data_IF_646799627480
#
_entry.id   IF_646799627480
#
_cell.length_a   1.000
_cell.length_b   1.000
_cell.length_c   1.000
_cell.angle_alpha   90.00
_cell.angle_beta   90.00
_cell.angle_gamma   90.00
#
_symmetry.space_group_name_H-M   'P 1'
#
loop_
_entity.id
_entity.type
_entity.pdbx_description
1 polymer ?
#
# COMPACT_ATOMS: atom_id res chain seq x y z
N UNK A 1 -14.21 3.59 18.07
CA UNK A 1 -13.60 4.57 16.60
C UNK A 1 -12.49 5.50 17.57
N UNK A 2 -12.08 5.12 16.42
CA UNK A 2 -10.70 6.01 17.15
C UNK A 2 -10.51 7.71 17.19
N UNK A 3 -9.93 7.82 18.16
CA UNK A 3 -9.65 9.18 18.73
C UNK A 3 -8.40 10.03 17.51
N UNK A 4 -8.19 9.64 17.02
CA UNK A 4 -6.97 10.46 16.15
C UNK A 4 -7.53 11.86 15.97
N UNK A 5 -6.90 12.85 16.03
CA UNK A 5 -6.58 14.29 15.64
C UNK A 5 -5.55 14.70 14.75
N UNK A 6 -5.71 15.52 14.35
CA UNK A 6 -4.06 16.18 13.28
C UNK A 6 -4.70 17.67 13.65
N UNK A 7 -3.94 18.75 14.10
CA UNK A 7 -3.18 19.92 14.14
C UNK A 7 -2.40 20.12 13.46
N UNK A 8 -2.25 21.49 12.70
CA UNK A 8 -1.36 21.96 11.84
C UNK A 8 -1.25 24.01 11.71
N UNK A 9 -0.01 24.53 11.08
CA UNK A 9 0.08 25.78 11.24
C UNK A 9 -1.13 25.88 9.96
N UNK A 10 -1.42 24.79 8.93
CA UNK A 10 -1.80 24.89 7.55
C UNK A 10 -3.48 24.24 7.93
N UNK A 11 -4.38 25.34 7.86
CA UNK A 11 -6.12 24.82 7.53
C UNK A 11 -6.34 24.25 7.06
N UNK A 12 -5.86 23.92 5.68
CA UNK A 12 -6.07 23.23 4.74
C UNK A 12 -5.91 21.85 5.30
N UNK A 13 -5.02 21.30 5.92
CA UNK A 13 -4.51 19.77 6.83
C UNK A 13 -6.04 19.67 7.43
N UNK A 14 -6.24 20.33 8.43
CA UNK A 14 -7.06 20.61 9.44
C UNK A 14 -8.48 19.74 8.67
N UNK A 15 -8.78 20.56 8.02
CA UNK A 15 -9.98 20.57 7.31
C UNK A 15 -10.50 19.35 6.25
N UNK A 16 -9.35 19.17 5.59
CA UNK A 16 -8.72 17.86 4.77
C UNK A 16 -9.26 16.50 5.92
N UNK A 17 -8.46 16.76 7.00
CA UNK A 17 -8.36 15.54 7.31
C UNK A 17 -9.91 15.31 8.13
N UNK A 18 -10.50 16.40 8.76
CA UNK A 18 -11.94 16.46 9.42
C UNK A 18 -12.95 15.41 8.72
N UNK A 19 -12.92 16.08 6.80
CA UNK A 19 -13.35 15.51 6.07
C UNK A 19 -13.29 14.17 5.73
N UNK A 20 -12.02 13.73 5.68
CA UNK A 20 -11.69 12.59 5.20
C UNK A 20 -12.36 11.18 6.51
N UNK A 21 -11.57 12.00 7.69
CA UNK A 21 -12.22 10.70 8.54
C UNK A 21 -13.81 10.61 8.88
N UNK A 22 -14.31 11.58 8.50
CA UNK A 22 -15.83 11.56 8.44
C UNK A 22 -16.66 10.82 7.67
N UNK A 23 -15.83 11.11 6.44
CA UNK A 23 -16.40 10.38 5.13
C UNK A 23 -15.76 9.53 5.05
N UNK A 24 -14.76 8.46 5.67
CA UNK A 24 -14.30 6.86 5.90
C UNK A 24 -15.23 6.14 6.71
N UNK A 25 -15.27 6.50 8.10
CA UNK A 25 -16.32 5.97 8.61
C UNK A 25 -18.17 5.87 8.61
N UNK A 26 -18.65 7.25 7.57
CA UNK A 26 -19.26 7.00 6.37
C UNK A 26 -19.59 5.60 5.58
N UNK A 27 -18.71 5.28 5.75
CA UNK A 27 -18.68 3.67 4.40
C UNK A 27 -18.68 2.58 5.80
N UNK A 28 -18.37 2.33 6.55
CA UNK A 28 -18.27 1.68 7.87
C UNK A 28 -20.06 0.75 7.65
N UNK A 29 -19.65 -1.13 7.36
CA UNK A 29 -21.08 -1.65 6.87
C UNK A 29 -21.17 -2.60 8.42
N UNK A 30 -20.09 -2.64 9.18
CA UNK A 30 -20.33 -3.17 10.39
C UNK A 30 -21.53 -2.79 11.29
N UNK A 31 -22.51 -3.86 11.35
CA UNK A 31 -23.76 -3.70 12.07
C UNK A 31 -24.72 -2.76 11.28
N UNK A 32 -24.31 -2.66 9.99
CA UNK A 32 -24.96 -1.61 9.60
C UNK A 32 -26.81 -2.54 8.78
N UNK A 33 -26.93 -3.62 8.93
CA UNK A 33 -27.59 -4.18 8.41
C UNK A 33 -27.25 -5.91 9.02
N UNK A 34 -28.15 -6.65 9.69
CA UNK A 34 -28.04 -7.88 10.16
C UNK A 34 -27.25 -9.12 9.39
N UNK A 35 -26.56 -9.65 9.84
CA UNK A 35 -25.34 -10.42 9.09
C UNK A 35 -24.37 -10.14 8.09
N UNK A 36 -24.20 -8.95 8.54
CA UNK A 36 -22.88 -7.96 7.71
C UNK A 36 -21.95 -8.81 8.32
N UNK A 37 -20.47 -9.28 7.59
CA UNK A 37 -19.31 -9.29 8.55
C UNK A 37 -18.97 -7.70 8.90
N UNK A 38 -18.13 -7.68 9.98
CA UNK A 38 -17.03 -6.27 9.56
C UNK A 38 -16.70 -5.98 8.69
N UNK A 39 -17.14 -5.51 8.23
CA UNK A 39 -16.25 -4.70 7.21
C UNK A 39 -16.84 -3.05 6.77
N UNK A 40 -16.17 -2.64 5.60
CA UNK A 40 -16.29 -0.72 5.03
C UNK A 40 -16.86 -1.26 3.60
N UNK A 41 -17.39 0.14 3.07
CA UNK A 41 -17.38 0.05 1.34
C UNK A 41 -16.25 0.18 0.73
N UNK A 42 -15.95 -0.87 0.03
CA UNK A 42 -14.04 -0.69 -0.50
C UNK A 42 -14.08 -0.62 -2.07
N UNK A 43 -15.02 0.06 -2.97
CA UNK A 43 -14.91 -0.08 -4.47
C UNK A 43 -16.26 1.03 -4.78
N UNK A 44 -17.07 1.14 -6.10
CA UNK A 44 -18.23 1.73 -6.25
C UNK A 44 -19.50 2.42 -5.20
N UNK A 45 -19.82 3.45 -5.14
CA UNK A 45 -20.91 3.65 -4.30
C UNK A 45 -21.76 3.13 -4.52
N UNK A 46 -22.26 2.68 -5.77
CA UNK A 46 -23.42 1.83 -6.29
C UNK A 46 -23.49 0.47 -6.10
N UNK A 47 -22.32 -0.06 -5.91
CA UNK A 47 -22.05 -1.78 -5.42
C UNK A 47 -21.43 -1.91 -4.01
N UNK A 48 -22.56 -2.24 -3.53
CA UNK A 48 -22.59 -2.87 -2.38
C UNK A 48 -21.64 -4.32 -1.69
N UNK A 49 -20.57 -3.70 -1.69
CA UNK A 49 -19.13 -4.66 -1.87
C UNK A 49 -18.16 -4.35 -1.64
N UNK A 50 -17.37 -4.72 -1.02
CA UNK A 50 -15.83 -4.91 -0.92
C UNK A 50 -15.21 -5.60 -1.56
N UNK A 51 -13.84 -4.77 -2.85
CA UNK A 51 -12.76 -5.21 -3.78
C UNK A 51 -11.88 -5.38 -3.17
N UNK A 52 -11.63 -6.73 -3.69
CA UNK A 52 -9.34 -6.87 -3.03
C UNK A 52 -8.58 -5.47 -3.26
N UNK A 53 -8.33 -5.05 -4.35
CA UNK A 53 -7.84 -4.08 -4.40
C UNK A 53 -7.83 -3.27 -3.39
N UNK A 54 -9.08 -2.44 -3.60
CA UNK A 54 -9.69 -0.69 -2.70
C UNK A 54 -9.59 -1.18 -1.43
N UNK A 55 -9.67 -2.72 -0.83
CA UNK A 55 -9.26 -3.08 0.49
C UNK A 55 -8.16 -3.18 1.33
N UNK A 56 -6.92 -3.10 -0.15
CA UNK A 56 -5.53 -2.82 0.33
C UNK A 56 -5.17 -1.68 0.56
N UNK A 57 -5.70 -1.01 -0.46
CA UNK A 57 -5.31 0.51 -0.51
C UNK A 57 -5.99 1.36 0.67
N UNK A 58 -7.36 0.88 1.36
CA UNK A 58 -7.59 1.60 2.24
C UNK A 58 -7.02 1.06 3.40
N UNK A 59 -6.77 -0.06 3.73
CA UNK A 59 -5.97 -0.43 5.84
C UNK A 59 -5.20 0.22 5.76
N UNK A 60 -4.38 1.39 5.97
CA UNK A 60 -4.00 1.82 6.69
C UNK A 60 -4.60 3.14 7.00
N UNK A 61 -5.23 3.57 6.30
CA UNK A 61 -6.38 4.62 6.29
C UNK A 61 -7.37 4.47 7.47
N UNK A 62 -7.84 2.92 7.34
CA UNK A 62 -8.96 2.19 8.07
C UNK A 62 -8.25 1.64 9.74
N UNK A 63 -6.88 1.58 9.51
CA UNK A 63 -6.10 0.78 10.91
C UNK A 63 -6.07 2.29 12.07
N UNK A 64 -5.73 3.42 11.35
CA UNK A 64 -5.90 4.91 11.96
C UNK A 64 -6.96 5.17 12.18
N UNK A 65 -7.91 4.77 11.89
CA UNK A 65 -9.37 5.07 12.28
C UNK A 65 -9.78 3.87 13.18
N UNK A 66 -9.20 2.89 13.63
CA UNK A 66 -9.18 2.28 14.45
C UNK A 66 -10.50 0.85 13.94
N UNK A 67 -10.25 0.50 12.54
CA UNK A 67 -11.20 -0.79 11.80
C UNK A 67 -10.51 -1.91 11.61
N UNK A 68 -9.71 -1.94 12.29
CA UNK A 68 -8.86 -3.22 12.22
C UNK A 68 -9.76 -4.27 12.64
N UNK A 69 -10.67 -4.55 12.96
CA UNK A 69 -11.39 -5.61 12.66
C UNK A 69 -11.96 -5.92 11.50
N UNK A 70 -12.62 -5.28 10.26
CA UNK A 70 -13.28 -5.05 9.16
C UNK A 70 -12.13 -5.38 8.35
N UNK A 71 -10.53 -4.84 8.62
CA UNK A 71 -9.25 -5.16 8.07
C UNK A 71 -9.30 -6.32 7.99
N UNK A 72 -9.38 -7.17 9.08
CA UNK A 72 -9.14 -8.32 9.42
C UNK A 72 -10.11 -9.41 8.96
N UNK A 73 -11.22 -8.64 9.08
CA UNK A 73 -12.13 -9.98 8.68
C UNK A 73 -12.37 -9.75 7.00
N UNK A 74 -12.04 -8.71 6.27
CA UNK A 74 -12.05 -8.50 4.65
C UNK A 74 -10.90 -8.86 4.10
N UNK A 75 -9.57 -8.95 5.06
CA UNK A 75 -8.44 -9.58 4.47
C UNK A 75 -8.76 -11.31 4.35
N UNK A 76 -9.31 -11.96 5.42
CA UNK A 76 -9.43 -13.27 6.03
C UNK A 76 -10.48 -13.87 4.59
N UNK A 77 -11.43 -13.03 4.84
CA UNK A 77 -12.14 -13.48 3.59
C UNK A 77 -11.91 -13.86 2.18
N UNK A 78 -10.82 -12.87 1.61
CA UNK A 78 -9.74 -13.06 0.68
C UNK A 78 -9.46 -14.17 0.47
N UNK A 79 -8.26 -14.11 1.26
CA UNK A 79 -7.31 -15.24 1.55
C UNK A 79 -8.26 -16.48 1.78
N UNK A 80 -9.11 -17.11 2.18
CA UNK A 80 -9.80 -18.54 2.44
C UNK A 80 -10.76 -18.19 1.11
N UNK A 81 -10.80 -17.62 0.51
CA UNK A 81 -11.68 -18.13 -1.24
C UNK A 81 -9.95 -18.55 -2.24
N UNK A 82 -9.29 -18.03 -1.90
CA UNK A 82 -7.83 -18.68 -3.40
C UNK A 82 -7.88 -20.06 -2.45
N UNK A 83 -8.56 -21.00 -3.60
CA UNK A 83 -8.19 -22.16 -3.74
C UNK A 83 -7.74 -23.16 -4.63
N UNK A 84 -7.49 -24.29 -4.86
CA UNK A 84 -6.87 -25.14 -5.60
C UNK A 84 -7.94 -24.72 -6.74
N UNK A 85 -9.20 -24.82 -7.22
CA UNK A 85 -10.26 -25.08 -8.06
C UNK A 85 -10.09 -23.60 -8.79
N UNK A 86 -9.61 -22.70 -8.29
CA UNK A 86 -9.35 -21.53 -8.81
C UNK A 86 -8.12 -21.17 -8.94
N UNK A 87 -7.42 -21.69 -9.03
CA UNK A 87 -6.15 -21.97 -9.38
C UNK A 87 -5.37 -21.24 -8.30
N UNK A 88 -5.39 -21.18 -7.06
CA UNK A 88 -5.56 -20.08 -5.83
C UNK A 88 -4.93 -18.35 -6.22
N UNK A 89 -6.06 -18.36 -7.16
CA UNK A 89 -6.74 -16.61 -7.23
C UNK A 89 -7.59 -16.13 -5.90
N UNK A 90 -7.15 -15.64 -5.21
CA UNK A 90 -8.51 -14.76 -4.76
C UNK A 90 -9.71 -14.36 -5.71
N UNK A 91 -11.21 -14.67 -4.71
CA UNK A 91 -12.09 -13.61 -5.33
C UNK A 91 -11.93 -12.00 -5.29
N UNK A 92 -12.59 -11.19 -6.40
CA UNK A 92 -12.26 -9.94 -6.91
C UNK A 92 -12.57 -9.06 -6.07
N UNK A 93 -14.24 -9.26 -5.41
CA UNK A 93 -15.42 -8.84 -4.72
C UNK A 93 -16.50 -10.15 -3.72
N UNK A 94 -16.70 -9.18 -2.99
CA UNK A 94 -17.53 -9.76 -1.63
C UNK A 94 -19.02 -8.78 -1.62
N UNK A 95 -20.11 -9.32 -0.92
CA UNK A 95 -21.08 -8.28 -0.28
C UNK A 95 -20.73 -8.04 0.94
N UNK A 96 -21.19 -6.98 1.51
CA UNK A 96 -21.00 -7.03 2.92
C UNK A 96 -21.51 -8.24 4.05
N UNK A 97 -22.51 -8.94 3.23
CA UNK A 97 -22.57 -10.77 4.30
C UNK A 97 -21.69 -11.56 4.08
N UNK A 98 -20.97 -11.29 2.99
CA UNK A 98 -20.04 -12.43 2.47
C UNK A 98 -19.99 -13.05 1.64
N UNK A 99 -21.10 -12.94 0.62
CA UNK A 99 -21.28 -13.71 -0.42
C UNK A 99 -20.58 -13.19 -1.70
N UNK A 100 -19.73 -14.14 -2.18
CA UNK A 100 -19.24 -14.00 -3.73
C UNK A 100 -20.24 -12.57 -4.46
N UNK A 101 -19.37 -11.88 -5.06
CA UNK A 101 -20.12 -10.78 -6.10
C UNK A 101 -20.67 -11.24 -7.41
N UNK A 102 -21.60 -11.54 -7.47
CA UNK A 102 -21.92 -12.22 -8.61
C UNK A 102 -21.96 -11.64 -10.12
N UNK A 103 -21.75 -10.41 -9.67
CA UNK A 103 -21.31 -9.21 -11.22
C UNK A 103 -19.83 -10.24 -11.64
N UNK A 104 -18.83 -10.46 -10.30
CA UNK A 104 -17.62 -10.81 -10.68
C UNK A 104 -17.12 -12.44 -10.87
N UNK A 105 -17.85 -12.90 -10.06
CA UNK A 105 -18.02 -14.38 -10.08
C UNK A 105 -19.04 -15.02 -10.85
N UNK A 106 -18.78 -16.26 -11.82
CA UNK A 106 -19.84 -17.17 -12.54
C UNK A 106 -19.47 -18.29 -12.00
N UNK A 107 -18.37 -18.50 -11.44
CA UNK A 107 -17.78 -20.21 -11.10
C UNK A 107 -16.06 -20.22 -11.17
N UNK A 108 -16.25 -21.62 -10.60
CA UNK A 108 -14.29 -21.63 -10.39
C UNK A 108 -13.70 -21.46 -11.71
N UNK A 109 -14.21 -21.09 -12.67
CA UNK A 109 -13.66 -21.21 -13.95
C UNK A 109 -14.04 -20.11 -15.02
N UNK A 110 -14.53 -19.27 -14.48
CA UNK A 110 -14.78 -18.00 -15.21
C UNK A 110 -15.37 -16.82 -14.14
N UNK A 111 -14.26 -16.17 -13.44
CA UNK A 111 -14.57 -15.61 -12.60
C UNK A 111 -13.19 -13.86 -12.88
N UNK A 112 -13.55 -12.70 -12.79
CA UNK A 112 -12.29 -11.76 -12.74
C UNK A 112 -11.66 -12.22 -11.71
N UNK A 113 -10.23 -11.68 -12.01
CA UNK A 113 -9.07 -12.24 -11.34
C UNK A 113 -7.69 -11.53 -12.13
N UNK A 114 -7.05 -10.96 -10.85
CA UNK A 114 -5.44 -10.24 -11.25
C UNK A 114 -4.56 -10.66 -10.41
N UNK A 115 -3.14 -11.39 -11.15
CA UNK A 115 -1.98 -11.27 -10.73
C UNK A 115 -1.89 -10.08 -9.50
N UNK A 116 -1.60 -9.30 -9.70
CA UNK A 116 -1.37 -8.49 -8.19
C UNK A 116 -2.11 -8.45 -7.10
N UNK A 117 -3.17 -8.70 -7.49
CA UNK A 117 -4.23 -9.35 -6.12
C UNK A 117 -3.69 -9.58 -5.37
N UNK A 118 -3.15 -11.17 -5.66
CA UNK A 118 -2.62 -11.94 -5.27
C UNK A 118 -1.73 -11.39 -3.98
N UNK A 119 -0.83 -11.30 -4.92
CA UNK A 119 0.44 -10.32 -3.75
C UNK A 119 0.38 -9.09 -2.90
N UNK A 120 -0.54 -8.89 -3.61
CA UNK A 120 -0.92 -7.09 -2.73
C UNK A 120 -1.58 -7.67 -1.66
N UNK A 121 -2.35 -8.57 -1.25
CA UNK A 121 -3.30 -8.72 -0.49
C UNK A 121 -2.26 -9.64 0.74
N UNK A 122 -1.31 -10.15 0.28
CA UNK A 122 -0.46 -10.90 1.29
C UNK A 122 0.88 -9.90 1.98
N UNK A 123 1.09 -8.69 0.53
CA UNK A 123 1.77 -7.59 1.17
C UNK A 123 1.03 -7.02 2.58
N UNK A 124 -0.09 -6.22 1.91
CA UNK A 124 -1.44 -5.29 2.68
C UNK A 124 -1.38 -6.21 4.01
N UNK A 125 -1.78 -7.11 4.00
CA UNK A 125 -1.96 -8.12 5.53
C UNK A 125 -0.51 -8.04 6.18
N UNK A 126 0.40 -8.65 5.74
CA UNK A 126 1.82 -8.41 6.74
C UNK A 126 1.91 -7.00 7.14
N UNK A 127 1.92 -5.91 6.08
CA UNK A 127 1.66 -4.68 6.92
C UNK A 127 0.89 -4.27 7.83
N UNK A 128 -0.10 -4.90 7.87
CA UNK A 128 -1.51 -4.35 9.01
C UNK A 128 -0.65 -5.33 10.29
N UNK A 129 0.03 -6.59 10.03
CA UNK A 129 0.92 -6.97 11.42
C UNK A 129 1.72 -5.55 11.84
N UNK A 130 2.31 -5.54 10.48
CA UNK A 130 3.54 -3.91 11.48
C UNK A 130 3.07 -3.31 12.15
N UNK A 131 1.87 -3.05 11.78
CA UNK A 131 0.99 -1.51 12.32
C UNK A 131 0.26 -2.37 13.76
N UNK A 132 -0.20 -3.38 13.61
CA UNK A 132 -0.94 -3.47 15.09
C UNK A 132 -0.34 -4.64 16.00
N UNK A 133 1.05 -5.18 15.52
CA UNK A 133 1.07 -6.33 16.10
C UNK A 133 0.56 -7.48 16.52
N UNK A 134 -0.77 -7.57 16.29
CA UNK A 134 -2.08 -8.00 16.33
C UNK A 134 -1.62 -9.71 15.69
N UNK A 135 -0.93 -10.80 16.72
CA UNK A 135 -0.73 -12.02 16.12
C UNK A 135 -1.80 -12.91 15.11
N UNK A 136 -2.92 -12.39 15.09
CA UNK A 136 -4.15 -13.25 14.48
C UNK A 136 -3.69 -12.94 12.57
N UNK A 137 -3.14 -11.74 12.83
CA UNK A 137 -2.58 -11.69 11.19
C UNK A 137 -1.52 -12.77 10.35
N UNK A 138 -1.00 -13.05 11.89
CA UNK A 138 0.26 -13.63 11.43
C UNK A 138 -0.45 -15.94 11.46
N UNK A 139 -1.29 -15.68 13.15
CA UNK A 139 -1.35 -17.48 12.97
C UNK A 139 -2.84 -17.68 12.97
N UNK A 140 -3.64 -17.00 12.06
CA UNK A 140 -4.93 -17.12 11.72
C UNK A 140 -4.83 -18.33 10.63
N UNK A 141 -5.65 -19.23 10.63
CA UNK A 141 -5.39 -20.49 9.32
C UNK A 141 -5.29 -20.45 8.02
N UNK A 142 -6.19 -19.55 7.62
CA UNK A 142 -6.94 -19.16 6.20
C UNK A 142 -5.58 -17.94 5.87
N UNK A 143 -5.18 -16.71 6.60
CA UNK A 143 -4.06 -16.06 5.83
C UNK A 143 -2.99 -16.58 6.07
N UNK A 144 -2.76 -17.01 7.43
CA UNK A 144 -1.08 -17.95 7.19
C UNK A 144 -0.75 -19.40 6.28
N UNK A 145 -1.93 -19.92 5.47
CA UNK A 145 -1.88 -20.65 4.48
C UNK A 145 -2.07 -20.03 3.52
N UNK A 146 -2.87 -18.83 2.83
CA UNK A 146 -2.51 -17.83 1.48
C UNK A 146 -1.55 -17.30 1.80
N UNK A 147 -0.65 -16.81 2.36
CA UNK A 147 0.60 -16.09 2.28
C UNK A 147 1.50 -16.94 2.03
N UNK A 148 1.75 -18.42 2.36
CA UNK A 148 2.82 -19.09 1.38
C UNK A 148 2.11 -19.78 0.29
N UNK A 149 0.98 -19.98 -0.06
CA UNK A 149 0.27 -20.49 -1.86
C UNK A 149 0.59 -19.07 -2.08
N UNK A 150 0.19 -17.78 -1.97
CA UNK A 150 -0.08 -16.87 -3.34
C UNK A 150 1.72 -17.03 -3.55
N UNK A 151 2.87 -17.01 -3.36
CA UNK A 151 4.33 -17.29 -3.25
C UNK A 151 4.67 -18.49 -3.81
N UNK A 152 3.94 -19.73 -3.75
CA UNK A 152 3.87 -21.03 -4.39
C UNK A 152 3.43 -21.79 -4.79
N UNK A 153 2.28 -22.37 -4.67
CA UNK A 153 1.25 -23.21 -5.13
C UNK A 153 0.91 -21.86 -6.51
N UNK A 154 0.43 -20.82 -6.65
CA UNK A 154 0.07 -19.74 -7.26
C UNK A 154 1.17 -19.59 -8.15
N UNK A 155 2.31 -19.34 -8.04
CA UNK A 155 3.11 -19.15 -8.91
C UNK A 155 3.64 -20.26 -9.56
N UNK A 156 3.89 -21.48 -9.58
CA UNK A 156 4.19 -22.94 -9.67
C UNK A 156 2.81 -22.96 -10.45
N UNK A 157 1.39 -22.84 -10.44
CA UNK A 157 0.12 -22.98 -11.43
C UNK A 157 0.40 -22.05 -12.65
N UNK A 158 1.17 -20.97 -12.40
CA UNK A 158 0.87 -19.82 -13.44
C UNK A 158 2.39 -19.55 -14.05
N UNK A 159 3.21 -19.99 -13.63
CA UNK A 159 4.99 -20.04 -14.18
C UNK A 159 5.03 -20.88 -15.21
N UNK A 160 5.08 -20.48 -16.89
CA UNK A 160 4.88 -21.48 -17.79
C UNK A 160 6.03 -21.82 -18.43
N UNK A 161 6.95 -20.82 -18.11
CA UNK A 161 8.51 -21.04 -18.32
C UNK A 161 9.50 -21.43 -17.34
N UNK A 162 9.36 -21.57 -16.18
CA UNK A 162 9.67 -21.71 -14.95
C UNK A 162 11.08 -20.78 -14.48
N UNK A 163 10.68 -19.61 -14.56
CA UNK A 163 11.34 -18.53 -14.40
C UNK A 163 11.02 -17.84 -13.00
N UNK A 164 10.25 -18.49 -12.43
CA UNK A 164 9.54 -17.85 -10.92
C UNK A 164 8.48 -17.02 -11.31
N UNK A 165 8.22 -16.56 -12.28
CA UNK A 165 7.36 -15.06 -12.57
C UNK A 165 6.11 -15.81 -12.66
N UNK A 166 4.78 -15.53 -12.13
CA UNK A 166 3.07 -16.03 -12.95
C UNK A 166 3.05 -15.52 -13.97
N UNK A 167 2.69 -15.68 -15.03
CA UNK A 167 1.79 -14.86 -16.16
C UNK A 167 0.51 -14.93 -16.53
N UNK A 168 -0.45 -14.05 -16.93
CA UNK A 168 -1.55 -14.22 -17.80
C UNK A 168 -1.59 -14.83 -18.61
N UNK A 169 -2.82 -14.86 -19.28
CA UNK A 169 -3.43 -15.31 -20.48
C UNK A 169 -2.91 -14.30 -21.52
N UNK A 170 -3.11 -13.19 -21.81
CA UNK A 170 -2.83 -11.73 -22.41
C UNK A 170 -3.48 -11.42 -23.28
N UNK A 171 -5.20 -11.53 -23.04
CA UNK A 171 -6.42 -11.79 -23.55
C UNK A 171 -6.85 -10.65 -23.50
N UNK A 172 -6.34 -9.49 -22.71
CA UNK A 172 -7.22 -8.26 -22.39
C UNK A 172 -8.72 -8.38 -21.81
N UNK A 173 -8.72 -9.67 -21.25
CA UNK A 173 -10.15 -10.16 -20.62
C UNK A 173 -10.27 -10.28 -18.98
N UNK A 174 -10.36 -9.38 -17.89
CA UNK A 174 -10.00 -9.68 -16.84
C UNK A 174 -11.00 -11.16 -15.98
N UNK A 175 -11.84 -11.82 -16.66
CA UNK A 175 -12.20 -12.91 -16.81
C UNK A 175 -11.54 -13.51 -16.96
N UNK A 176 -10.45 -13.66 -17.89
CA UNK A 176 -9.45 -14.71 -18.04
C UNK A 176 -8.65 -14.69 -17.52
N UNK A 177 -8.00 -13.44 -16.92
CA UNK A 177 -6.94 -13.18 -16.52
C UNK A 177 -6.28 -12.19 -16.22
N UNK A 178 -6.02 -10.83 -15.44
CA UNK A 178 -4.94 -9.69 -15.82
C UNK A 178 -3.78 -10.08 -15.49
N UNK A 179 -2.54 -9.43 -16.17
CA UNK A 179 -1.28 -9.34 -15.31
C UNK A 179 -1.16 -7.92 -14.69
N UNK A 180 -1.93 -7.46 -14.45
CA UNK A 180 -2.18 -5.67 -14.04
C UNK A 180 -2.75 -5.30 -13.45
N UNK A 181 -3.08 -4.29 -12.65
CA UNK A 181 -4.25 -3.42 -12.14
C UNK A 181 -4.59 -2.34 -13.33
N UNK A 182 -3.66 -1.61 -14.19
CA UNK A 182 -4.40 -1.05 -15.13
C UNK A 182 -5.10 -2.20 -16.06
N UNK A 183 -6.29 -2.45 -15.95
CA UNK A 183 -7.38 -3.12 -16.65
C UNK A 183 -7.92 -3.26 -18.14
N UNK A 184 -7.09 -1.91 -18.52
CA UNK A 184 -7.41 -1.55 -19.58
C UNK A 184 -5.78 -1.10 -20.76
N UNK A 185 -5.04 -1.85 -20.74
CA UNK A 185 -3.89 -1.63 -21.04
C UNK A 185 -3.78 -1.36 -22.81
N UNK A 186 -3.35 -0.64 -23.45
CA UNK A 186 -3.41 -0.57 -24.80
C UNK A 186 -2.84 -1.95 -25.19
N UNK A 187 -2.05 -2.93 -24.74
CA UNK A 187 -1.85 -4.35 -25.61
C UNK A 187 -1.92 -5.38 -23.99
N UNK A 188 -2.64 -6.45 -24.12
CA UNK A 188 -2.54 -7.32 -23.03
C UNK A 188 -1.55 -7.82 -22.76
N UNK A 189 -0.88 -7.86 -21.60
CA UNK A 189 0.41 -8.46 -21.27
C UNK A 189 0.50 -9.48 -20.43
N UNK A 190 1.38 -10.15 -20.38
CA UNK A 190 1.52 -11.96 -19.82
C UNK A 190 2.02 -11.79 -18.64
N UNK A 191 2.85 -10.41 -18.90
CA UNK A 191 3.58 -10.06 -16.73
C UNK A 191 3.87 -8.93 -17.27
N UNK A 192 3.23 -8.24 -15.79
CA UNK A 192 3.56 -6.99 -15.40
C UNK A 192 4.39 -6.04 -14.84
N UNK A 193 5.04 -5.05 -14.49
CA UNK A 193 5.77 -4.50 -14.14
C UNK A 193 5.18 -4.33 -12.25
N UNK A 194 3.83 -3.84 -12.18
CA UNK A 194 3.59 -3.89 -10.68
C UNK A 194 3.26 -5.50 -10.09
N UNK A 195 2.52 -6.22 -10.84
CA UNK A 195 2.75 -7.21 -10.39
C UNK A 195 3.85 -8.13 -9.99
N UNK A 196 5.29 -7.80 -10.59
CA UNK A 196 6.59 -7.94 -10.26
C UNK A 196 6.67 -7.21 -9.01
N UNK A 197 6.66 -5.80 -9.05
CA UNK A 197 6.44 -5.15 -7.54
C UNK A 197 5.90 -5.75 -6.55
N UNK A 198 4.71 -6.23 -6.58
CA UNK A 198 4.21 -7.05 -5.53
C UNK A 198 4.57 -8.05 -5.07
N UNK A 199 4.70 -8.83 -6.08
CA UNK A 199 5.77 -10.18 -5.87
C UNK A 199 6.85 -10.21 -4.65
N UNK A 200 7.72 -9.11 -5.35
CA UNK A 200 8.55 -8.88 -4.64
C UNK A 200 8.61 -8.33 -3.01
N UNK A 201 7.80 -7.66 -3.64
CA UNK A 201 7.23 -6.87 -1.87
C UNK A 201 6.82 -8.06 -1.04
N UNK A 202 5.40 -9.13 -1.53
CA UNK A 202 5.33 -10.09 -0.35
C UNK A 202 6.25 -11.35 -0.73
N UNK A 203 7.22 -11.25 -1.15
CA UNK A 203 8.47 -11.82 -0.74
C UNK A 203 8.85 -11.45 0.81
N UNK A 204 9.50 -10.08 0.12
CA UNK A 204 10.12 -9.55 1.24
C UNK A 204 9.41 -9.22 2.52
N UNK A 205 8.24 -9.02 2.42
CA UNK A 205 7.42 -9.43 3.69
C UNK A 205 7.73 -10.34 4.79
N UNK A 206 7.14 -11.56 3.25
CA UNK A 206 7.14 -13.01 4.42
C UNK A 206 8.61 -13.44 4.90
N UNK A 207 9.85 -12.93 4.43
CA UNK A 207 10.98 -13.11 4.82
C UNK A 207 11.16 -12.72 6.09
N UNK A 208 10.72 -11.84 6.44
CA UNK A 208 10.54 -11.51 7.76
C UNK A 208 10.12 -12.61 8.68
N UNK A 209 8.95 -13.28 8.50
CA UNK A 209 8.54 -14.32 9.18
C UNK A 209 9.10 -15.89 9.15
N UNK A 210 9.18 -15.47 7.74
CA UNK A 210 9.39 -17.35 7.42
C UNK A 210 10.98 -17.00 6.63
N UNK A 211 11.66 -16.76 7.07
CA UNK A 211 12.82 -16.87 6.57
C UNK A 211 13.27 -16.14 5.82
N UNK A 212 14.61 -16.08 5.07
CA UNK A 212 16.05 -15.01 4.33
C UNK A 212 15.74 -15.92 2.76
N UNK A 213 15.49 -17.25 2.71
CA UNK A 213 14.93 -17.81 1.08
C UNK A 213 13.80 -16.94 0.04
N UNK A 214 12.89 -16.54 0.82
CA UNK A 214 12.07 -15.56 0.33
C UNK A 214 13.18 -14.23 -0.65
N UNK A 215 13.35 -13.68 0.96
CA UNK A 215 14.15 -12.34 0.29
C UNK A 215 15.17 -12.73 -1.05
N UNK A 216 15.82 -13.98 -1.14
CA UNK A 216 16.91 -14.57 -1.88
C UNK A 216 16.22 -14.63 -3.16
N UNK A 217 15.04 -14.94 -2.99
CA UNK A 217 13.99 -15.31 -4.87
C UNK A 217 14.12 -13.39 -4.89
N UNK A 218 13.02 -12.78 -3.71
CA UNK A 218 12.81 -10.53 -4.61
C UNK A 218 14.13 -10.41 -5.17
N UNK A 219 15.49 -11.05 -4.48
CA UNK A 219 16.71 -9.97 -5.07
C UNK A 219 16.65 -10.66 -6.60
N UNK A 220 16.77 -12.12 -7.07
CA UNK A 220 16.49 -12.37 -7.89
C UNK A 220 16.05 -11.55 -9.40
N UNK A 221 14.72 -11.59 -8.65
CA UNK A 221 13.34 -11.17 -9.58
C UNK A 221 13.93 -9.82 -9.93
N UNK A 222 14.43 -8.65 -8.81
CA UNK A 222 14.61 -7.21 -8.63
C UNK A 222 15.74 -6.73 -9.84
N UNK A 223 16.82 -7.81 -9.35
CA UNK A 223 18.29 -8.15 -10.04
C UNK A 223 18.38 -8.28 -11.86
N UNK A 224 17.02 -9.38 -12.16
CA UNK A 224 16.33 -9.28 -13.77
C UNK A 224 15.63 -8.21 -14.30
N UNK A 225 14.91 -7.59 -13.50
CA UNK A 225 14.40 -6.60 -13.92
C UNK A 225 14.94 -5.34 -14.49
N UNK A 226 16.06 -5.16 -12.83
CA UNK A 226 16.78 -3.69 -12.92
C UNK A 226 17.80 -3.94 -14.42
N UNK A 227 18.01 -5.13 -14.89
CA UNK A 227 19.19 -5.33 -16.04
C UNK A 227 18.61 -5.59 -17.38
N UNK A 228 17.30 -6.20 -17.50
CA UNK A 228 16.42 -6.44 -18.67
C UNK A 228 15.55 -5.26 -19.11
N UNK A 229 14.86 -4.96 -18.55
CA UNK A 229 13.43 -4.12 -18.05
C UNK A 229 13.88 -2.70 -18.57
N UNK A 230 14.94 -2.08 -18.79
CA UNK A 230 15.24 -0.94 -18.94
C UNK A 230 15.29 -0.19 -19.90
N UNK A 231 14.85 0.98 -20.50
CA UNK A 231 15.07 1.72 -21.92
C UNK A 231 15.50 2.90 -21.94
N UNK A 232 17.37 3.18 -22.48
CA UNK A 232 18.33 4.05 -21.98
C UNK A 232 17.75 5.50 -23.10
N UNK A 233 16.42 5.26 -24.05
CA UNK A 233 16.13 6.18 -24.90
C UNK A 233 15.24 6.87 -24.00
N UNK A 234 13.72 6.49 -23.64
CA UNK A 234 12.73 7.08 -22.94
C UNK A 234 13.10 7.07 -21.82
N UNK A 235 14.07 6.27 -21.14
CA UNK A 235 14.31 6.90 -19.51
C UNK A 235 13.95 5.91 -18.50
N UNK A 236 13.04 4.85 -19.28
CA UNK A 236 11.99 4.09 -18.56
C UNK A 236 12.00 2.33 -18.20
N UNK A 237 11.23 2.16 -17.22
CA UNK A 237 11.34 0.69 -17.39
C UNK A 237 10.09 0.50 -17.99
N UNK A 238 10.32 -0.54 -18.86
CA UNK A 238 9.20 -1.55 -19.32
C UNK A 238 8.00 -1.85 -18.95
N UNK A 239 6.72 -1.15 -19.53
CA UNK A 239 5.45 -1.62 -18.26
C UNK A 239 5.18 -2.98 -18.13
N UNK A 240 5.40 -4.12 -19.02
CA UNK A 240 5.43 -5.46 -19.15
C UNK A 240 6.17 -6.00 -20.01
N UNK A 241 5.57 -7.56 -20.58
CA UNK A 241 5.70 -7.93 -21.82
C UNK A 241 4.27 -8.68 -22.24
N UNK A 242 4.40 -8.72 -23.16
CA UNK A 242 3.52 -9.05 -23.89
C UNK A 242 3.86 -10.48 -24.20
N UNK A 243 2.57 -10.82 -25.61
CA UNK A 243 2.14 -12.17 -25.69
C UNK A 243 3.48 -12.80 -26.68
N UNK A 244 4.19 -12.30 -27.34
CA UNK A 244 5.46 -12.73 -28.01
C UNK A 244 6.87 -12.55 -27.01
N UNK A 245 6.86 -12.00 -26.10
CA UNK A 245 7.46 -12.14 -24.77
C UNK A 245 8.64 -10.61 -24.76
N UNK A 246 8.35 -10.01 -25.95
CA UNK A 246 8.94 -8.79 -26.11
C UNK A 246 8.43 -7.63 -24.87
N UNK A 247 9.81 -6.71 -24.80
CA UNK A 247 9.26 -5.85 -23.77
C UNK A 247 7.88 -4.66 -24.20
N UNK A 248 7.24 -4.07 -23.49
CA UNK A 248 6.19 -3.13 -23.64
C UNK A 248 6.51 -1.56 -22.67
N UNK A 249 6.94 -0.94 -23.73
CA UNK A 249 7.73 0.99 -22.58
C UNK A 249 6.45 1.59 -22.99
N UNK A 250 5.22 1.46 -23.01
CA UNK A 250 4.06 2.64 -23.16
C UNK A 250 3.72 2.82 -21.86
N UNK A 251 3.23 3.98 -22.21
CA UNK A 251 2.49 4.67 -20.81
C UNK A 251 1.89 3.69 -19.90
N UNK A 252 2.45 3.19 -18.85
CA UNK A 252 1.60 1.74 -17.94
C UNK A 252 0.46 2.28 -16.78
N UNK A 253 0.59 3.61 -16.60
CA UNK A 253 -0.34 4.25 -15.67
C UNK A 253 0.43 3.47 -14.19
N UNK A 254 -0.86 1.92 -13.27
CA UNK A 254 -0.13 1.32 -12.17
C UNK A 254 0.70 0.85 -12.46
N UNK A 255 0.92 0.16 -13.46
CA UNK A 255 2.09 -0.58 -14.11
C UNK A 255 3.72 -0.28 -14.13
N UNK A 256 3.31 1.42 -14.25
CA UNK A 256 4.40 2.54 -14.11
C UNK A 256 5.42 2.77 -12.77
N UNK A 257 3.82 3.59 -12.11
CA UNK A 257 4.19 4.05 -10.70
C UNK A 257 4.10 2.99 -9.46
N UNK A 258 3.60 1.49 -9.58
CA UNK A 258 3.68 0.51 -8.30
C UNK A 258 5.03 0.09 -7.79
N UNK A 259 5.77 0.28 -9.31
CA UNK A 259 6.99 -0.22 -9.33
C UNK A 259 8.40 0.71 -8.34
N UNK A 260 8.23 2.42 -8.52
CA UNK A 260 9.28 2.81 -7.68
C UNK A 260 8.08 2.97 -6.07
N UNK A 261 6.72 2.44 -6.49
CA UNK A 261 6.25 2.38 -4.45
C UNK A 261 6.66 1.37 -3.90
N UNK A 262 7.00 0.32 -5.03
CA UNK A 262 7.39 -0.71 -4.12
C UNK A 262 9.15 -1.08 -4.03
N UNK A 263 9.76 -0.29 -4.85
CA UNK A 263 11.13 -0.23 -5.17
C UNK A 263 11.66 -1.15 -5.84
N UNK A 264 10.73 -1.58 -7.16
CA UNK A 264 11.60 -2.78 -7.64
C UNK A 264 12.58 -1.88 -8.80
N UNK A 265 12.32 -0.22 -8.89
CA UNK A 265 12.92 0.53 -9.95
C UNK A 265 14.87 0.75 -8.90
N UNK A 266 14.89 0.33 -7.46
CA UNK A 266 15.90 0.43 -7.09
C UNK A 266 15.95 2.25 -6.59
N UNK A 267 17.46 2.14 -6.42
CA UNK A 267 17.40 3.88 -6.10
C UNK A 267 18.61 4.23 -7.28
N UNK A 268 19.17 5.80 -7.07
CA UNK A 268 19.95 6.43 -8.16
C UNK A 268 19.32 6.67 -9.10
N UNK A 269 20.37 7.27 -10.17
CA UNK A 269 19.98 8.12 -11.76
C UNK A 269 18.85 7.59 -12.17
N UNK A 270 18.75 6.42 -12.74
CA UNK A 270 17.70 5.58 -13.41
C UNK A 270 16.48 5.73 -12.62
N UNK A 271 16.33 5.35 -11.12
CA UNK A 271 15.05 5.50 -10.35
C UNK A 271 14.92 7.15 -10.43
N UNK A 272 15.88 7.80 -10.14
CA UNK A 272 15.46 9.71 -10.15
C UNK A 272 14.42 9.98 -11.96
N UNK A 273 15.06 9.16 -13.13
CA UNK A 273 14.74 9.56 -14.60
C UNK A 273 13.87 9.21 -14.20
N UNK A 274 13.22 7.69 -14.43
CA UNK A 274 11.62 7.17 -14.29
C UNK A 274 10.79 7.88 -12.98
N UNK A 275 11.27 8.58 -12.38
CA UNK A 275 10.38 9.55 -11.35
C UNK A 275 9.94 10.61 -12.36
N UNK A 276 10.90 11.24 -12.91
CA UNK A 276 10.80 12.26 -13.58
C UNK A 276 9.99 12.21 -14.82
N UNK A 277 10.31 10.72 -15.33
CA UNK A 277 8.81 9.95 -16.36
C UNK A 277 7.69 10.11 -16.42
N UNK A 278 7.76 9.60 -15.07
CA UNK A 278 5.99 9.29 -14.55
C UNK A 278 5.54 10.99 -14.39
N UNK A 279 6.26 11.28 -13.40
CA UNK A 279 5.96 12.88 -13.76
C UNK A 279 5.24 13.45 -14.77
N UNK A 280 6.15 13.50 -15.76
CA UNK A 280 5.82 14.09 -17.41
C UNK A 280 4.58 13.41 -17.61
N UNK A 281 4.81 11.98 -17.91
CA UNK A 281 3.23 11.14 -18.35
C UNK A 281 1.69 11.62 -17.42
N UNK A 282 1.96 11.80 -16.14
CA UNK A 282 0.80 12.04 -15.72
C UNK A 282 0.32 13.44 -15.98
N UNK A 283 1.22 14.64 -16.64
CA UNK A 283 0.51 15.65 -17.12
C UNK A 283 0.42 15.56 -18.25
N UNK A 284 0.57 14.85 -19.43
CA UNK A 284 0.53 14.58 -20.49
C UNK A 284 -0.59 13.79 -21.24
N UNK A 285 -0.87 12.66 -20.54
CA UNK A 285 -1.51 11.78 -20.21
C UNK A 285 -2.48 10.84 -19.17
N UNK A 286 -2.99 11.91 -17.95
CA UNK A 286 -3.18 11.93 -16.66
C UNK A 286 -4.58 10.32 -16.75
N UNK A 287 -4.36 9.79 -15.40
CA UNK A 287 -5.36 8.61 -15.92
C UNK A 287 -7.11 9.50 -15.71
N UNK A 288 -7.69 8.41 -16.17
CA UNK A 288 -9.23 9.59 -16.30
C UNK A 288 -9.71 9.48 -14.91
N UNK A 289 -9.42 8.03 -13.68
CA UNK A 289 -10.13 7.75 -12.71
C UNK A 289 -9.83 8.27 -11.34
N UNK A 290 -10.20 8.99 -10.65
CA UNK A 290 -9.12 9.86 -9.27
C UNK A 290 -8.74 8.27 -8.53
N UNK A 291 -9.24 7.13 -8.50
CA UNK A 291 -8.60 5.84 -7.64
C UNK A 291 -7.09 6.46 -8.08
N UNK A 292 -6.45 6.26 -9.38
CA UNK A 292 -5.65 5.43 -10.20
C UNK A 292 -4.41 6.54 -9.40
N UNK A 293 -4.82 8.16 -8.89
CA UNK A 293 -3.93 9.40 -7.83
C UNK A 293 -3.95 8.72 -6.64
N UNK A 294 -4.22 7.86 -6.37
CA UNK A 294 -4.22 7.41 -4.29
C UNK A 294 -2.90 6.99 -4.33
N UNK A 295 -2.20 6.43 -5.23
CA UNK A 295 -0.76 5.62 -4.99
C UNK A 295 0.02 6.69 -4.83
N UNK A 296 -0.23 7.95 -5.37
CA UNK A 296 0.90 8.45 -6.23
C UNK A 296 1.73 9.09 -4.93
N UNK A 297 0.73 10.11 -3.85
CA UNK A 297 1.60 10.53 -2.63
C UNK A 297 2.95 9.09 -2.01
N UNK A 298 2.21 7.90 -1.91
CA UNK A 298 3.12 7.08 -1.25
C UNK A 298 4.30 6.59 -1.91
N UNK A 299 4.19 6.91 -3.81
CA UNK A 299 5.48 7.39 -4.84
C UNK A 299 6.33 7.84 -4.20
N UNK A 300 6.12 8.94 -3.77
CA UNK A 300 6.80 10.44 -3.68
C UNK A 300 7.35 10.45 -2.86
N UNK A 301 6.68 9.75 -1.57
CA UNK A 301 6.79 10.09 -0.15
C UNK A 301 8.49 8.98 -0.35
N UNK A 302 7.66 7.83 -0.96
CA UNK A 302 9.12 6.92 -0.87
C UNK A 302 10.28 7.59 -0.94
N UNK A 303 10.32 8.46 -2.33
CA UNK A 303 11.60 8.69 -2.62
C UNK A 303 12.05 10.18 -2.23
N UNK A 304 11.33 10.87 -1.14
CA UNK A 304 11.63 12.42 -0.72
C UNK A 304 11.57 13.10 -1.75
N UNK A 305 10.20 12.61 -2.35
CA UNK A 305 9.79 14.09 -3.55
C UNK A 305 8.83 15.05 -2.76
N UNK A 306 8.91 15.40 -1.74
CA UNK A 306 8.13 15.77 -0.49
C UNK A 306 6.61 16.75 -1.60
N UNK A 307 7.05 17.53 -2.18
CA UNK A 307 6.55 18.88 -2.69
C UNK A 307 5.64 17.98 -4.08
N UNK A 308 5.88 16.78 -4.32
CA UNK A 308 5.33 15.98 -5.47
C UNK A 308 4.21 15.17 -5.20
N UNK A 309 4.65 14.62 -3.77
CA UNK A 309 3.63 13.80 -2.85
C UNK A 309 2.41 14.74 -2.22
N UNK A 310 3.21 15.58 -2.04
CA UNK A 310 2.14 17.05 -1.10
C UNK A 310 1.30 17.46 -2.20
N UNK A 311 1.82 17.81 -3.75
CA UNK A 311 1.25 17.28 -5.09
C UNK A 311 -0.19 17.21 -5.24
N UNK A 312 0.07 15.70 -5.46
CA UNK A 312 -0.96 14.81 -5.51
C UNK A 312 -1.82 14.17 -4.26
N UNK A 313 -0.73 14.83 -3.47
CA UNK A 313 -2.17 14.31 -2.19
C UNK A 313 -3.09 15.43 -2.22
N UNK A 314 -2.76 17.17 -2.28
CA UNK A 314 -4.22 18.08 -2.68
C UNK A 314 -5.13 17.63 -3.63
N UNK A 315 -4.50 17.17 -4.85
CA UNK A 315 -5.27 16.41 -5.68
C UNK A 315 -6.40 16.02 -5.04
N UNK A 316 -6.31 14.63 -4.84
CA UNK A 316 -6.90 13.77 -4.26
C UNK A 316 -7.85 14.43 -3.38
N UNK A 317 -7.19 15.85 -2.28
CA UNK A 317 -8.09 16.25 -1.56
C UNK A 317 -9.03 17.30 -1.97
N UNK A 318 -8.60 17.50 -3.41
CA UNK A 318 -9.54 18.86 -3.96
C UNK A 318 -10.53 18.51 -4.01
N UNK A 319 -10.42 16.85 -4.59
CA UNK A 319 -11.36 16.43 -5.54
C UNK A 319 -12.62 16.07 -5.01
N UNK A 320 -12.25 15.61 -3.47
CA UNK A 320 -13.85 14.95 -2.48
C UNK A 320 -14.76 14.35 -3.14
N UNK A 321 -13.97 13.07 -4.05
CA UNK A 321 -14.73 12.71 -4.47
C UNK A 321 -15.41 11.40 -3.56
N UNK A 322 -16.49 11.14 -4.07
CA UNK A 322 -17.10 9.91 -3.40
C UNK A 322 -16.65 7.97 -3.62
N UNK A 323 -15.92 8.00 -4.27
CA UNK A 323 -15.19 6.42 -4.34
C UNK A 323 -14.58 6.32 -2.61
N UNK A 324 -14.89 5.58 -2.31
CA UNK A 324 -14.16 5.11 -0.52
C UNK A 324 -12.98 5.43 -0.34
N UNK A 325 -12.50 4.60 -1.22
CA UNK A 325 -11.04 4.88 -0.99
C UNK A 325 -10.03 6.38 -1.19
N UNK A 326 -10.19 7.10 -1.82
CA UNK A 326 -10.44 8.78 -1.07
C UNK A 326 -9.98 9.05 0.28
N UNK A 327 -11.31 9.13 0.93
CA UNK A 327 -11.47 9.29 2.15
C UNK A 327 -10.54 8.55 2.88
N UNK A 328 -10.15 7.43 2.80
CA UNK A 328 -9.42 6.44 3.41
C UNK A 328 -8.09 6.66 3.07
N UNK A 329 -7.75 6.59 2.02
CA UNK A 329 -6.27 7.26 1.71
C UNK A 329 -5.51 8.55 2.31
N UNK A 330 -6.67 9.61 2.21
CA UNK A 330 -6.50 11.12 2.71
C UNK A 330 -6.71 11.16 3.66
N UNK A 331 -6.68 10.10 5.16
CA UNK A 331 -6.38 9.58 6.07
C UNK A 331 -5.15 9.19 6.58
N UNK A 332 -4.69 8.23 5.80
CA UNK A 332 -3.82 7.75 5.62
C UNK A 332 -2.54 8.57 5.05
N UNK A 333 -2.53 9.38 3.72
CA UNK A 333 -1.59 10.50 3.47
C UNK A 333 -1.07 11.29 4.47
N UNK A 334 -2.27 11.94 5.22
CA UNK A 334 -1.70 12.98 6.19
C UNK A 334 -1.13 13.21 7.66
N UNK A 335 -1.31 11.53 7.84
CA UNK A 335 -1.09 10.79 8.63
C UNK A 335 0.47 10.09 9.09
N UNK A 336 0.34 9.07 8.14
CA UNK A 336 1.22 8.05 7.97
C UNK A 336 1.90 8.72 6.97
N UNK A 337 1.93 9.17 5.86
CA UNK A 337 2.53 9.71 5.06
C UNK A 337 3.93 10.72 5.10
N UNK A 338 2.85 12.33 5.62
CA UNK A 338 3.32 13.32 6.30
C UNK A 338 4.47 13.12 7.22
N UNK A 339 4.10 12.30 8.28
CA UNK A 339 4.87 12.16 9.42
C UNK A 339 6.07 10.81 9.01
N UNK A 340 5.66 10.25 7.94
CA UNK A 340 6.90 9.45 7.42
C UNK A 340 6.63 8.51 8.25
N UNK A 341 5.72 7.49 8.68
CA UNK A 341 5.54 6.08 9.53
C UNK A 341 5.79 5.13 9.49
N UNK A 342 6.65 4.86 9.68
CA UNK A 342 7.20 3.04 9.53
C UNK A 342 7.09 2.44 11.03
N UNK A 343 5.79 1.79 10.91
CA UNK A 343 5.93 0.79 12.59
C UNK A 343 6.43 -0.82 12.56
N UNK A 344 7.28 -0.88 13.46
CA UNK A 344 6.95 -2.76 13.89
C UNK A 344 6.84 -2.82 15.23
N UNK A 345 5.31 -2.48 15.40
CA UNK A 345 4.66 -2.89 17.29
C UNK A 345 5.10 -4.42 17.01
N UNK A 346 5.13 -5.73 16.91
CA UNK A 346 5.59 -6.72 17.33
C UNK A 346 7.05 -6.55 17.75
N UNK A 347 7.96 -5.65 17.27
CA UNK A 347 9.07 -5.24 17.59
C UNK A 347 8.88 -4.21 18.96
N UNK A 348 7.98 -3.21 19.11
CA UNK A 348 8.04 -2.44 19.85
C UNK A 348 8.20 -1.57 19.48
N UNK A 349 8.92 -1.33 18.16
CA UNK A 349 9.36 0.12 17.67
C UNK A 349 8.47 0.73 16.38
N UNK A 350 9.31 1.53 16.10
CA UNK A 350 8.50 3.07 15.22
C UNK A 350 9.95 3.58 14.81
N UNK A 351 9.69 3.60 13.10
CA UNK A 351 10.72 4.75 12.82
C UNK A 351 9.81 5.99 12.24
N UNK A 352 10.26 6.91 12.25
CA UNK A 352 9.77 8.34 11.63
C UNK A 352 10.76 9.44 10.86
N UNK A 353 10.69 9.57 9.99
CA UNK A 353 10.94 10.34 8.56
C UNK A 353 10.13 11.43 8.39
N UNK A 354 10.22 12.40 8.54
CA UNK A 354 9.19 13.94 8.22
C UNK A 354 9.53 13.81 6.53
N UNK A 355 7.80 13.95 6.10
CA UNK A 355 7.85 14.28 4.35
C UNK A 355 7.18 15.72 4.49
N UNK A 356 7.12 16.68 5.45
CA UNK A 356 6.72 17.77 5.03
C UNK A 356 6.82 18.55 4.15
N UNK A 357 5.88 18.83 3.47
CA UNK A 357 6.17 20.04 2.34
C UNK A 357 6.61 21.52 3.00
N UNK A 358 7.10 22.61 2.32
CA UNK A 358 7.42 23.27 2.49
C UNK A 358 6.30 24.44 2.83
N UNK A 359 5.05 24.29 2.76
CA UNK A 359 3.50 24.89 2.75
C UNK A 359 3.64 24.59 4.34
N UNK A 360 3.88 23.33 4.77
CA UNK A 360 3.54 23.03 6.14
C UNK A 360 4.66 23.03 7.15
N UNK A 361 4.38 24.03 7.95
CA UNK A 361 5.74 24.37 8.92
C UNK A 361 5.74 23.61 10.12
N UNK A 362 4.55 23.16 10.36
CA UNK A 362 4.60 21.86 11.55
C UNK A 362 3.06 21.06 11.40
N UNK A 363 3.17 19.75 12.33
CA UNK A 363 1.94 19.40 12.41
C UNK A 363 2.22 18.04 13.32
N UNK A 364 0.92 18.28 13.80
CA UNK A 364 0.65 17.01 15.03
C UNK A 364 -0.28 16.23 14.35
N UNK A 365 -0.24 14.94 14.95
CA UNK A 365 -0.99 14.30 15.05
C UNK A 365 -1.20 13.35 16.37
N UNK A 366 -2.33 13.64 16.81
CA UNK A 366 -2.59 13.17 18.14
C UNK A 366 -3.31 11.58 18.08
N UNK A 367 -3.36 10.55 19.54
CA UNK A 367 -4.02 9.48 19.56
C UNK A 367 -3.75 8.29 18.21
N UNK A 368 -2.68 8.79 17.94
CA UNK A 368 -1.65 7.81 16.62
C UNK A 368 -1.16 6.32 17.13
N UNK A 369 -2.45 4.99 17.03
CA UNK A 369 -2.16 3.75 17.41
C UNK A 369 -0.55 3.27 16.88
N UNK A 370 -0.30 2.84 17.47
CA UNK A 370 0.89 1.28 16.83
C UNK A 370 0.85 0.64 17.65
N UNK A 371 0.22 -0.79 17.93
CA UNK A 371 -0.01 -1.62 18.02
C UNK A 371 -0.74 -0.78 19.24
N UNK A 372 -0.47 -1.76 20.54
CA UNK A 372 -0.99 -1.27 21.83
C UNK A 372 -1.05 0.60 22.28
N UNK A 373 0.50 0.83 21.45
CA UNK A 373 0.80 2.38 22.00
C UNK A 373 -0.18 3.08 21.67
N UNK A 374 -0.27 4.02 22.76
CA UNK A 374 -0.88 5.52 22.13
C UNK A 374 -0.01 6.93 22.23
N UNK A 375 0.02 7.55 21.07
CA UNK A 375 0.95 8.01 20.39
C UNK A 375 0.77 9.64 19.94
N UNK A 376 1.17 10.93 20.76
CA UNK A 376 1.27 12.21 19.96
C UNK A 376 2.76 12.44 19.35
N UNK A 377 2.55 12.71 18.14
CA UNK A 377 3.59 12.79 17.11
C UNK A 377 3.41 14.30 16.65
N UNK A 378 4.64 14.88 16.94
CA UNK A 378 4.50 16.58 16.32
C UNK A 378 6.10 16.66 15.60
N UNK A 379 5.78 17.13 14.27
CA UNK A 379 6.84 17.40 13.55
C UNK A 379 7.04 18.83 13.41
N UNK A 380 8.56 19.58 13.15
CA UNK A 380 8.53 20.85 13.19
C UNK A 380 9.05 20.66 11.83
N UNK A 381 8.57 21.14 10.33
CA UNK A 381 9.63 20.95 9.23
C UNK A 381 10.14 19.33 8.86
N UNK A 382 10.86 19.49 8.61
CA UNK A 382 11.91 17.77 8.13
C UNK A 382 12.87 17.42 9.05
N UNK A 383 13.48 18.16 10.91
CA UNK A 383 14.10 18.21 11.00
C UNK A 383 14.32 18.50 12.48
N UNK A 384 12.97 18.35 13.08
CA UNK A 384 12.69 18.25 14.59
C UNK A 384 11.51 17.44 14.47
N UNK A 385 11.20 16.11 15.24
CA UNK A 385 10.27 15.23 15.79
C UNK A 385 9.96 15.12 17.34
N UNK A 386 8.66 15.85 17.76
CA UNK A 386 8.20 15.27 19.25
C UNK A 386 7.63 14.14 19.25
N UNK A 387 7.76 13.01 20.05
CA UNK A 387 6.98 11.84 20.37
C UNK A 387 6.91 12.04 21.72
N UNK A 388 5.05 11.59 22.28
CA UNK A 388 4.99 11.39 23.21
C UNK A 388 4.29 10.03 23.32
N UNK A 389 4.56 9.34 23.81
CA UNK A 389 3.94 7.69 24.64
C UNK A 389 2.96 8.04 24.91
N UNK A 390 1.48 8.52 25.07
CA UNK A 390 0.60 8.56 26.29
C UNK A 390 0.33 7.61 26.79
N UNK A 391 0.42 6.39 26.05
CA UNK A 391 -0.27 4.94 26.68
C UNK A 391 0.21 4.04 25.60
N UNK A 392 0.64 2.51 26.68
CA UNK A 392 1.17 1.48 26.14
C UNK A 392 1.53 0.36 27.40
N UNK A 393 1.52 -0.72 26.47
CA UNK A 393 2.33 -2.16 27.13
C UNK A 393 3.48 -1.92 27.77
N UNK A 394 4.31 -1.04 27.61
CA UNK A 394 6.05 -0.87 27.82
C UNK A 394 6.92 0.07 26.68
N UNK A 395 7.78 0.03 27.14
CA UNK A 395 8.94 0.90 26.57
C UNK A 395 8.87 0.67 25.17
N UNK A 396 8.70 1.93 23.81
CA UNK A 396 8.26 1.53 22.94
C UNK A 396 9.81 2.37 22.07
N UNK A 397 11.01 1.87 21.45
CA UNK A 397 11.95 2.22 20.17
C UNK A 397 11.62 3.09 19.35
N UNK A 398 11.66 4.19 19.24
CA UNK A 398 11.43 5.12 18.44
C UNK A 398 12.67 5.54 17.53
N UNK A 399 12.86 5.58 16.53
CA UNK A 399 14.29 5.91 15.46
C UNK A 399 13.60 6.98 14.59
N UNK A 400 14.40 8.53 14.69
CA UNK A 400 14.31 9.54 14.13
C UNK A 400 15.30 9.61 12.81
N UNK A 401 14.58 9.64 11.51
CA UNK A 401 15.47 9.93 10.40
C UNK A 401 15.72 9.18 9.36
N UNK A 402 16.18 9.61 8.28
CA UNK A 402 16.05 8.00 7.12
C UNK A 402 17.07 7.06 7.43
N UNK A 403 16.29 6.02 7.18
CA UNK A 403 17.32 4.88 7.07
C UNK A 403 18.62 4.80 6.50
N UNK A 404 19.35 4.45 6.85
CA UNK A 404 20.86 4.73 6.53
C UNK A 404 21.78 6.26 6.76
N UNK A 405 20.94 6.88 7.33
CA UNK A 405 21.81 8.05 7.50
C UNK A 405 21.87 7.95 8.97
N UNK A 406 22.67 9.59 9.51
CA UNK A 406 22.18 10.44 10.65
C UNK A 406 21.10 10.27 11.88
N UNK A 407 20.76 8.42 12.31
CA UNK A 407 19.30 8.51 12.72
C UNK A 407 19.69 8.51 14.47
N UNK A 408 18.73 9.11 15.01
CA UNK A 408 18.59 9.40 16.68
C UNK A 408 17.52 8.35 17.16
N UNK A 409 17.99 7.39 18.33
CA UNK A 409 17.14 6.23 18.69
C UNK A 409 16.79 6.64 19.63
N UNK A 410 15.26 6.83 20.26
CA UNK A 410 15.05 6.69 21.82
C UNK A 410 14.05 5.79 22.18
N UNK A 411 14.29 5.23 23.37
CA UNK A 411 13.20 4.53 23.85
C UNK A 411 12.44 4.87 24.83
N UNK A 412 11.32 5.02 25.03
CA UNK A 412 9.97 6.14 25.56
C UNK A 412 9.07 4.99 26.43
N UNK A 413 9.30 5.50 27.78
CA UNK A 413 8.60 4.99 28.58
C UNK A 413 6.89 5.40 28.27
N UNK A 414 6.18 4.36 28.64
CA UNK A 414 4.59 5.08 28.77
C UNK A 414 4.44 6.40 29.67
N UNK A 415 3.81 7.60 29.04
CA UNK A 415 4.19 8.99 29.31
C UNK A 415 5.31 9.96 29.46
N UNK A 416 6.16 9.33 28.67
CA UNK A 416 7.56 10.04 28.18
C UNK A 416 7.27 10.82 27.39
N UNK A 417 8.01 11.87 26.63
CA UNK A 417 7.84 12.37 25.62
C UNK A 417 9.59 12.66 25.27
N UNK A 418 10.27 13.08 24.18
CA UNK A 418 11.33 13.07 23.57
C UNK A 418 10.88 14.06 22.55
N UNK A 419 12.03 14.77 22.54
CA UNK A 419 12.27 15.99 21.18
C UNK A 419 13.89 15.51 20.72
N UNK A 420 13.36 15.07 19.40
CA UNK A 420 14.66 14.84 18.34
C UNK A 420 14.83 15.82 17.26
N UNK A 421 15.89 16.24 17.42
CA UNK A 421 16.35 16.80 15.79
C UNK A 421 17.45 16.28 15.30
N UNK A 422 17.66 15.08 14.72
CA UNK A 422 19.30 15.24 14.02
C UNK A 422 20.04 16.23 13.77
N UNK A 423 20.91 16.17 13.96
CA UNK A 423 22.00 17.13 13.93
C UNK A 423 22.09 17.27 12.07
N UNK A 424 21.59 17.64 11.58
CA UNK A 424 21.99 17.93 9.82
C UNK A 424 23.57 18.84 9.86
N UNK A 425 24.46 18.12 9.64
CA UNK A 425 25.68 18.91 9.00
C UNK A 425 25.08 19.26 7.74
N UNK A 426 25.13 21.13 7.29
CA UNK A 426 24.49 21.30 6.09
C UNK A 426 25.54 20.49 4.87
N UNK A 427 24.76 20.39 3.73
CA UNK A 427 25.83 20.63 2.66
C UNK A 427 25.86 22.11 2.51
N UNK A 428 26.72 22.36 2.57
CA UNK A 428 26.97 24.01 2.63
C UNK A 428 27.15 24.29 0.59
#
# INVERSE_FOLDING_TARGET
>A
MSDLLVTSDNPYVEDAFGWARKRALDWVQTAAAPGNLPSYWAGYPSRPMFYSRDVCHQAIGAHLLGLDAENFAMFRHFARSATAARKWYPLWAFQFDGRPAALDYHGDDHFVREIPAVFDLTYRSLGQYDWTGDRHWIDDPDLSAYYLRSVSDFVAAHDTDGDGIPEAPATGDIFDGAASYNEHPERPLTVAADGLALHCAALDALARHHGDSYRTTARSIRERFLTTWWDEESGSFARGRVKDRTLDFGWGLETSWLVPMLGLSGTGERNERFLDYIEEQLELSPPPNIEAFTYLPEVFFRHRRDESAWRWLRHIIDSRDDYPEISFTVVQHLVAGLLGLEPDAASASLTIDSHLPAEISWLKADHVRVGDWDLAITQEGRHTTEIAVLSGPGPLTVTVGPAGTSTSTRTLEPGQTARVSPHTKDPS
#
